data_IF_657299846860
#
_entry.id   IF_657299846860
#
_cell.length_a   1.000
_cell.length_b   1.000
_cell.length_c   1.000
_cell.angle_alpha   90.00
_cell.angle_beta   90.00
_cell.angle_gamma   90.00
#
_symmetry.space_group_name_H-M   'P 1'
#
loop_
_entity.id
_entity.type
_entity.pdbx_description
1 polymer ?
#
# COMPACT_ATOMS: atom_id res chain seq x y z
N UNK A 1 -15.50 3.64 5.34
CA UNK A 1 -13.89 2.73 4.64
C UNK A 1 -12.26 3.95 5.06
N UNK A 2 -11.36 3.77 5.19
CA UNK A 2 -10.40 4.88 5.57
C UNK A 2 -9.30 4.55 4.44
N UNK A 3 -9.17 5.86 3.31
CA UNK A 3 -8.52 5.62 2.36
C UNK A 3 -7.57 7.08 1.99
N UNK A 4 -6.41 7.22 1.76
CA UNK A 4 -5.47 7.72 1.92
C UNK A 4 -5.27 8.40 -0.03
N UNK A 5 -5.87 9.34 0.01
CA UNK A 5 -5.72 10.15 -1.70
C UNK A 5 -4.77 11.24 -1.28
N UNK A 6 -3.90 11.01 -2.40
CA UNK A 6 -2.16 11.92 -2.81
C UNK A 6 -2.89 13.18 -3.61
N UNK A 7 -2.43 14.85 -3.25
CA UNK A 7 -2.60 14.97 -4.25
C UNK A 7 -1.38 16.17 -4.54
N UNK A 8 -1.08 16.68 -5.21
CA UNK A 8 0.18 17.23 -5.66
C UNK A 8 -0.39 18.47 -5.63
N UNK A 9 0.65 19.53 -4.72
CA UNK A 9 1.23 20.24 -4.38
C UNK A 9 1.59 21.83 -5.60
N UNK A 10 1.37 22.35 -5.43
CA UNK A 10 2.14 23.68 -6.62
C UNK A 10 2.36 25.25 -5.64
N UNK A 11 3.29 24.89 -4.87
CA UNK A 11 3.90 25.65 -3.83
C UNK A 11 4.41 26.94 -4.78
N UNK A 12 4.66 28.41 -4.30
CA UNK A 12 5.41 29.44 -4.79
C UNK A 12 6.97 29.12 -4.02
N UNK A 13 7.70 29.66 -4.80
CA UNK A 13 8.91 29.84 -3.98
C UNK A 13 9.35 30.12 -2.60
N UNK A 14 8.65 31.22 -2.15
CA UNK A 14 8.22 31.51 -0.62
C UNK A 14 7.95 30.24 -0.06
N UNK A 15 6.58 29.94 -0.39
CA UNK A 15 5.68 28.81 0.21
C UNK A 15 6.83 27.51 0.49
N UNK A 16 7.39 27.37 -0.48
CA UNK A 16 8.68 26.09 -0.51
C UNK A 16 9.34 26.32 0.85
N UNK A 17 9.69 27.53 0.97
CA UNK A 17 10.65 27.37 2.18
C UNK A 17 9.78 27.74 3.46
N UNK A 18 8.75 27.75 3.42
CA UNK A 18 7.93 28.04 4.86
C UNK A 18 7.60 26.46 5.05
N UNK A 19 7.43 25.80 4.10
CA UNK A 19 7.04 24.32 4.34
C UNK A 19 8.54 23.66 4.45
N UNK A 20 9.39 24.12 3.61
CA UNK A 20 10.53 23.23 5.07
C UNK A 20 10.81 23.33 5.79
N UNK A 21 10.67 24.39 6.52
CA UNK A 21 10.88 24.75 7.77
C UNK A 21 10.32 24.46 8.61
N UNK A 22 8.45 24.29 8.34
CA UNK A 22 8.02 23.46 9.02
C UNK A 22 8.03 22.55 9.46
N UNK A 23 8.28 21.44 8.09
CA UNK A 23 8.73 20.18 8.36
C UNK A 23 10.12 19.23 8.66
N UNK A 24 10.76 20.85 8.62
CA UNK A 24 12.24 20.18 9.53
C UNK A 24 12.40 20.40 11.21
N UNK A 25 11.32 21.56 11.62
CA UNK A 25 10.99 22.21 12.73
C UNK A 25 10.51 20.76 13.61
N UNK A 26 9.38 20.39 12.50
CA UNK A 26 8.45 19.61 12.92
C UNK A 26 9.20 18.16 13.10
N UNK A 27 10.00 17.69 12.79
CA UNK A 27 10.39 16.22 12.59
C UNK A 27 11.86 16.19 13.71
N UNK A 28 12.45 17.79 13.88
CA UNK A 28 13.53 18.10 14.97
C UNK A 28 12.25 18.26 16.44
N UNK A 29 11.34 18.58 16.78
CA UNK A 29 10.40 18.53 17.71
C UNK A 29 9.92 17.30 18.20
N UNK A 30 9.38 16.29 17.24
CA UNK A 30 8.71 14.92 17.61
C UNK A 30 10.20 13.87 17.83
N UNK A 31 11.73 14.18 16.89
CA UNK A 31 12.93 13.29 17.82
C UNK A 31 13.34 14.12 19.09
N UNK A 32 13.23 15.50 19.62
CA UNK A 32 13.39 16.20 21.12
C UNK A 32 12.48 15.59 21.97
N UNK A 33 11.33 15.14 21.72
CA UNK A 33 9.86 14.48 22.64
C UNK A 33 10.11 13.15 22.84
N UNK A 34 10.93 12.08 21.74
CA UNK A 34 11.02 10.63 21.50
C UNK A 34 12.14 10.82 22.59
N UNK A 35 13.31 11.35 22.39
CA UNK A 35 14.60 11.34 23.54
C UNK A 35 14.38 11.63 24.90
N UNK A 36 13.09 12.80 24.98
CA UNK A 36 12.53 12.97 26.34
C UNK A 36 12.11 11.40 27.33
N UNK A 37 11.51 10.98 25.96
CA UNK A 37 10.45 10.00 26.80
C UNK A 37 11.67 8.24 26.71
N UNK A 38 12.83 8.66 26.28
CA UNK A 38 13.87 7.66 26.56
C UNK A 38 14.38 7.83 28.09
N UNK A 39 14.51 8.90 28.06
CA UNK A 39 15.82 9.52 29.21
C UNK A 39 14.46 9.76 30.20
N UNK A 40 13.70 9.87 30.13
CA UNK A 40 12.78 10.05 31.24
C UNK A 40 11.54 8.77 31.32
N UNK A 41 11.57 7.85 30.87
CA UNK A 41 10.56 6.17 31.12
C UNK A 41 9.42 6.34 31.23
N UNK A 42 8.84 7.44 30.10
CA UNK A 42 7.85 8.16 29.69
C UNK A 42 6.81 8.94 30.85
N UNK A 43 8.07 9.37 32.14
CA UNK A 43 7.00 10.17 32.91
C UNK A 43 7.05 11.53 32.52
N UNK A 44 7.39 11.88 31.52
CA UNK A 44 8.05 13.51 31.19
C UNK A 44 6.30 13.86 30.82
N UNK A 45 5.42 14.54 31.05
CA UNK A 45 4.57 14.77 30.03
C UNK A 45 4.40 16.65 29.43
N UNK A 46 4.48 16.13 28.22
CA UNK A 46 4.19 17.08 26.68
C UNK A 46 2.68 17.65 26.64
N UNK A 47 2.79 19.21 26.61
CA UNK A 47 1.73 20.27 25.75
C UNK A 47 2.32 20.94 25.07
N UNK A 48 0.96 21.18 24.40
CA UNK A 48 1.76 22.62 23.26
C UNK A 48 2.05 23.72 24.17
N UNK A 49 2.25 23.98 25.27
CA UNK A 49 2.55 24.99 25.66
C UNK A 49 4.04 24.83 26.31
N UNK A 50 4.66 23.56 27.01
CA UNK A 50 5.14 23.36 27.29
C UNK A 50 6.61 23.07 26.43
N UNK A 51 6.09 22.73 25.26
CA UNK A 51 7.17 22.48 23.79
C UNK A 51 7.46 23.77 22.97
N UNK A 52 9.05 24.13 23.26
CA UNK A 52 9.57 25.31 22.89
C UNK A 52 9.76 25.04 21.35
N UNK A 53 9.07 25.36 20.22
CA UNK A 53 9.50 24.85 18.69
C UNK A 53 8.76 26.07 17.60
N UNK A 54 9.10 26.66 17.01
CA UNK A 54 8.46 27.19 15.63
C UNK A 54 7.55 26.64 14.91
N UNK A 55 6.42 26.31 15.89
CA UNK A 55 5.24 25.49 15.23
C UNK A 55 3.74 26.10 15.64
N UNK A 56 3.36 26.38 14.47
CA UNK A 56 1.77 26.43 15.46
C UNK A 56 1.89 25.04 16.77
N UNK A 57 0.71 25.70 17.29
CA UNK A 57 -0.05 24.79 18.36
C UNK A 57 -0.56 23.62 18.04
N UNK A 58 -0.80 23.46 17.03
CA UNK A 58 -1.58 22.18 16.20
C UNK A 58 -0.61 20.95 15.78
N UNK A 59 0.77 21.56 15.34
CA UNK A 59 1.53 20.65 15.09
C UNK A 59 2.51 20.82 15.91
N UNK A 60 2.11 21.29 17.16
CA UNK A 60 3.20 20.92 18.45
C UNK A 60 2.26 19.69 18.98
N UNK A 61 1.58 19.41 19.27
CA UNK A 61 -0.06 18.61 19.56
C UNK A 61 0.48 17.07 18.37
N UNK A 62 0.53 17.55 17.60
CA UNK A 62 0.69 16.52 16.37
C UNK A 62 2.06 15.67 16.73
N UNK A 63 3.35 16.35 16.88
CA UNK A 63 4.28 15.99 16.74
C UNK A 63 4.89 15.32 18.51
N UNK A 64 4.37 15.96 19.66
CA UNK A 64 3.62 15.32 20.85
C UNK A 64 3.34 13.47 20.45
N UNK A 65 2.02 13.30 19.89
CA UNK A 65 1.36 12.37 19.52
C UNK A 65 2.30 10.83 18.50
N UNK A 66 2.76 11.82 17.29
CA UNK A 66 4.04 11.01 16.60
C UNK A 66 4.71 10.62 17.82
N UNK A 67 5.60 11.11 18.28
CA UNK A 67 6.42 10.87 19.44
C UNK A 67 6.18 9.68 19.96
N UNK A 68 5.01 10.01 20.76
CA UNK A 68 3.92 8.97 21.54
C UNK A 68 4.41 7.27 21.03
N UNK A 69 3.73 7.59 19.87
CA UNK A 69 3.68 6.28 18.85
C UNK A 69 4.86 5.71 18.59
N UNK A 70 5.78 6.56 18.13
CA UNK A 70 7.67 6.34 18.10
C UNK A 70 7.85 5.37 19.43
N UNK A 71 7.83 6.18 20.44
CA UNK A 71 7.93 5.65 21.76
C UNK A 71 7.45 4.52 22.19
N UNK A 72 6.36 4.39 22.02
CA UNK A 72 5.69 2.82 22.21
C UNK A 72 5.77 1.89 21.41
N UNK A 73 6.10 2.22 20.49
CA UNK A 73 6.74 0.80 19.00
C UNK A 73 8.23 0.60 19.98
N UNK A 74 8.67 1.44 20.05
CA UNK A 74 10.34 1.72 20.91
C UNK A 74 10.25 0.66 21.74
N UNK A 75 9.73 0.51 22.71
CA UNK A 75 9.38 -0.38 23.93
C UNK A 75 8.92 -1.67 23.96
N UNK A 76 7.70 -1.79 22.77
CA UNK A 76 7.60 -3.02 22.27
C UNK A 76 8.28 -3.69 21.73
N UNK A 77 9.32 -3.09 20.42
CA UNK A 77 10.66 -4.19 19.77
C UNK A 77 11.52 -4.57 21.20
N UNK A 78 11.70 -2.97 22.13
CA UNK A 78 12.86 -3.75 23.25
C UNK A 78 12.15 -4.99 24.11
N UNK A 79 10.81 -4.66 24.75
CA UNK A 79 10.12 -5.97 25.14
C UNK A 79 10.24 -7.03 24.44
N UNK A 80 9.94 -7.41 22.62
CA UNK A 80 10.06 -8.36 21.81
C UNK A 80 11.76 -9.24 21.48
N UNK A 81 12.54 -8.03 21.90
CA UNK A 81 13.82 -8.47 21.76
C UNK A 81 14.65 -8.98 23.08
N UNK A 82 13.95 -8.70 24.10
CA UNK A 82 14.66 -9.24 25.46
C UNK A 82 13.99 -10.39 25.77
N UNK A 83 12.92 -11.27 24.82
CA UNK A 83 12.35 -12.26 24.89
C UNK A 83 12.94 -13.37 24.39
N UNK A 84 13.77 -12.77 23.24
CA UNK A 84 14.81 -13.60 22.32
C UNK A 84 15.96 -14.24 23.32
N UNK A 85 16.85 -15.64 22.70
CA UNK A 85 17.90 -16.06 23.39
C UNK A 85 18.83 -15.15 23.19
N UNK A 86 20.14 -14.75 24.44
CA UNK A 86 20.92 -14.32 24.65
C UNK A 86 21.71 -13.81 23.01
N UNK A 87 22.15 -14.88 22.14
CA UNK A 87 22.98 -15.06 21.08
C UNK A 87 21.77 -14.48 19.87
N UNK A 88 20.69 -14.38 19.83
CA UNK A 88 19.53 -13.73 19.06
C UNK A 88 18.81 -12.38 19.80
N UNK A 89 19.26 -11.60 20.57
CA UNK A 89 19.29 -10.46 20.45
C UNK A 89 20.20 -9.36 19.98
N UNK A 90 19.28 -7.96 19.41
CA UNK A 90 20.26 -7.04 19.06
C UNK A 90 19.77 -6.07 19.44
N UNK A 91 21.18 -5.17 19.60
CA UNK A 91 20.80 -3.19 19.64
C UNK A 91 19.66 -2.85 19.02
N UNK A 92 18.36 -2.27 19.96
CA UNK A 92 17.48 -1.52 19.65
C UNK A 92 17.99 -0.30 19.85
N UNK A 93 18.27 0.60 18.51
CA UNK A 93 18.48 1.80 18.79
C UNK A 93 17.96 3.06 18.90
N UNK A 94 17.37 3.67 19.17
CA UNK A 94 15.92 4.75 19.36
C UNK A 94 15.78 5.44 18.00
N UNK A 95 14.29 4.73 17.55
CA UNK A 95 14.11 5.80 16.36
C UNK A 95 14.21 7.22 16.34
N UNK A 96 14.82 7.63 15.01
CA UNK A 96 14.82 9.02 14.41
C UNK A 96 14.25 9.05 13.13
N UNK A 97 13.58 10.22 13.02
CA UNK A 97 12.66 10.65 11.82
C UNK A 97 13.47 11.50 10.61
N UNK A 98 14.10 10.97 9.52
CA UNK A 98 14.99 11.65 9.10
C UNK A 98 14.22 12.31 7.43
N UNK A 99 13.30 11.73 7.30
CA UNK A 99 12.38 12.24 6.21
C UNK A 99 11.42 13.64 6.31
N UNK A 100 11.42 14.65 5.50
CA UNK A 100 10.65 15.57 5.30
C UNK A 100 9.32 15.14 5.59
N UNK A 101 8.64 15.62 6.60
CA UNK A 101 7.24 15.64 6.82
C UNK A 101 6.29 16.61 7.80
N UNK A 102 5.10 17.12 7.77
CA UNK A 102 4.19 17.57 8.80
C UNK A 102 2.75 16.90 8.86
N UNK A 103 2.54 16.79 9.64
CA UNK A 103 0.91 16.26 10.19
C UNK A 103 -0.14 17.37 10.20
N UNK A 104 -1.14 17.45 10.08
CA UNK A 104 -2.16 18.11 10.29
C UNK A 104 -3.20 17.63 10.62
N UNK A 105 -4.49 17.50 11.66
CA UNK A 105 -5.39 17.04 11.90
C UNK A 105 -6.73 18.13 11.19
N UNK A 106 -7.89 17.36 10.83
CA UNK A 106 -8.53 17.50 10.01
C UNK A 106 -9.63 18.62 10.32
N UNK A 107 -9.29 19.69 11.35
CA UNK A 107 -9.50 20.66 12.31
C UNK A 107 -8.63 21.89 11.85
N UNK A 108 -7.07 22.02 11.19
CA UNK A 108 -6.23 22.73 10.87
C UNK A 108 -6.11 22.80 9.60
N UNK A 109 -6.51 22.15 8.74
CA UNK A 109 -6.64 22.56 7.28
C UNK A 109 -7.65 22.79 6.94
N UNK A 110 -7.92 23.48 5.34
CA UNK A 110 -9.10 23.27 4.55
C UNK A 110 -9.05 23.28 3.61
N UNK A 111 -9.60 23.17 2.86
CA UNK A 111 -9.45 22.33 0.90
C UNK A 111 -10.87 22.93 0.57
N UNK A 112 -10.09 24.11 -0.43
CA UNK A 112 -11.59 24.91 -1.26
C UNK A 112 -10.87 25.54 -2.76
N UNK A 113 -11.79 25.27 -3.81
CA UNK A 113 -11.14 25.72 -4.81
C UNK A 113 -9.94 25.69 -5.79
N UNK A 114 -9.55 24.41 -5.48
CA UNK A 114 -8.35 23.75 -6.02
C UNK A 114 -7.04 24.36 -5.00
N UNK A 115 -6.94 24.63 -3.67
CA UNK A 115 -6.01 25.01 -2.48
C UNK A 115 -6.49 24.15 -1.36
N UNK A 116 -4.82 24.03 -0.95
CA UNK A 116 -5.11 24.04 0.30
C UNK A 116 -4.53 24.63 1.66
N UNK A 117 -5.39 25.12 2.55
CA UNK A 117 -4.79 26.01 3.66
C UNK A 117 -4.66 25.17 4.73
N UNK A 118 -3.31 25.49 5.36
CA UNK A 118 -3.02 24.93 6.39
C UNK A 118 -2.17 25.86 7.44
N UNK A 119 -1.43 26.08 8.63
CA UNK A 119 -1.20 26.73 9.29
C UNK A 119 0.32 26.32 8.92
N UNK A 120 0.95 27.60 9.07
CA UNK A 120 2.73 27.75 9.26
C UNK A 120 3.33 28.37 10.28
N UNK A 121 4.43 28.26 10.72
CA UNK A 121 5.34 29.25 11.22
C UNK A 121 6.08 30.51 10.47
N UNK A 122 5.28 31.85 10.64
CA UNK A 122 5.87 32.80 10.10
C UNK A 122 6.05 33.91 11.07
N UNK A 123 7.26 34.84 11.27
CA UNK A 123 7.67 35.93 11.90
C UNK A 123 6.77 35.71 13.57
N UNK A 124 7.15 34.69 13.89
CA UNK A 124 6.89 34.15 15.72
C UNK A 124 5.12 33.97 15.65
N UNK A 125 4.67 33.89 14.65
CA UNK A 125 3.11 33.71 14.68
C UNK A 125 2.80 32.54 13.73
N UNK A 126 1.58 31.96 14.08
CA UNK A 126 0.89 31.43 13.25
C UNK A 126 0.34 31.53 12.19
N UNK A 127 1.11 31.47 11.00
CA UNK A 127 0.44 32.30 9.93
C UNK A 127 -0.77 31.23 9.06
N UNK A 128 -1.66 31.22 8.23
CA UNK A 128 -2.36 30.24 7.37
C UNK A 128 -1.80 30.52 6.26
N UNK A 129 -1.16 29.33 5.12
CA UNK A 129 -0.83 29.50 3.99
C UNK A 129 -1.81 29.24 2.89
N UNK A 130 -2.03 29.13 1.90
CA UNK A 130 -3.16 28.93 0.96
C UNK A 130 -2.15 28.32 -0.29
N UNK A 131 -1.78 26.89 -0.26
CA UNK A 131 -1.50 26.39 -1.85
C UNK A 131 -2.16 25.74 -2.70
N UNK A 132 -1.66 26.07 -4.01
CA UNK A 132 -2.19 25.76 -4.97
C UNK A 132 -2.23 24.22 -5.67
N UNK A 133 -2.89 23.24 -5.56
CA UNK A 133 -3.17 21.98 -6.22
C UNK A 133 -3.50 21.45 -7.35
N UNK A 134 -2.91 20.61 -7.83
CA UNK A 134 -3.26 19.27 -8.99
C UNK A 134 -4.09 18.42 -8.66
N UNK A 135 -5.09 18.44 -9.07
CA UNK A 135 -6.31 17.25 -8.68
C UNK A 135 -7.04 16.80 -10.24
N UNK A 136 -7.01 15.33 -10.13
CA UNK A 136 -8.08 15.10 -11.10
C UNK A 136 -9.69 14.57 -10.65
N UNK A 137 -10.32 14.82 -11.21
CA UNK A 137 -12.19 14.06 -10.95
C UNK A 137 -12.00 12.90 -9.50
N UNK A 138 -11.16 12.39 -9.35
CA UNK A 138 -11.48 10.83 -9.11
C UNK A 138 -11.23 11.29 -7.43
N UNK A 139 -9.95 12.23 -7.42
CA UNK A 139 -9.62 13.04 -6.32
C UNK A 139 -10.84 14.18 -5.67
N UNK A 140 -11.22 14.86 -6.62
CA UNK A 140 -12.63 15.62 -5.54
C UNK A 140 -13.04 15.18 -5.53
N UNK A 141 -13.75 14.03 -6.17
CA UNK A 141 -15.05 13.02 -5.72
C UNK A 141 -14.71 12.59 -4.11
N UNK A 142 -13.31 12.06 -4.01
CA UNK A 142 -12.87 11.22 -2.50
C UNK A 142 -13.09 12.09 -1.67
N UNK A 143 -12.77 13.48 -1.79
CA UNK A 143 -12.84 14.93 -1.02
C UNK A 143 -14.10 15.54 -0.67
N UNK A 144 -15.06 15.01 -1.12
CA UNK A 144 -16.29 15.20 -0.94
C UNK A 144 -16.67 14.84 0.79
N UNK A 145 -16.36 13.38 0.78
CA UNK A 145 -16.15 12.71 2.13
C UNK A 145 -15.26 13.62 3.37
N UNK A 146 -15.58 12.73 4.70
CA UNK A 146 -15.09 13.18 5.95
C UNK A 146 -13.63 13.43 5.92
N UNK A 147 -13.13 14.53 5.84
CA UNK A 147 -11.72 14.32 5.61
C UNK A 147 -10.81 14.09 7.45
N UNK A 148 -9.99 13.15 7.00
CA UNK A 148 -9.22 13.23 8.13
C UNK A 148 -7.68 14.25 8.46
N UNK A 149 -6.45 13.13 8.69
CA UNK A 149 -5.15 14.09 9.02
C UNK A 149 -4.38 14.51 7.24
N UNK A 150 -4.17 15.39 7.41
CA UNK A 150 -3.56 15.93 6.11
C UNK A 150 -1.66 15.69 6.85
N UNK A 151 -1.00 15.15 5.83
CA UNK A 151 0.09 14.86 5.81
C UNK A 151 1.16 15.42 4.31
N UNK A 152 2.20 16.50 4.43
CA UNK A 152 2.90 16.77 3.17
C UNK A 152 4.30 16.26 3.45
N UNK A 153 4.54 15.57 2.40
CA UNK A 153 6.00 15.41 2.10
C UNK A 153 6.19 15.93 0.72
N UNK A 154 7.69 15.72 1.08
CA UNK A 154 8.49 16.44 -0.39
C UNK A 154 9.31 14.83 -0.34
N UNK A 155 9.19 14.98 -2.00
CA UNK A 155 10.10 14.03 -2.59
C UNK A 155 10.90 14.30 -3.99
N UNK A 156 12.05 14.41 -4.12
CA UNK A 156 12.58 14.99 -5.37
C UNK A 156 11.96 16.04 -5.87
N UNK A 157 12.08 17.14 -4.73
CA UNK A 157 11.32 18.42 -5.05
C UNK A 157 9.77 18.24 -5.56
N UNK A 158 8.74 17.93 -5.22
CA UNK A 158 7.96 17.73 -5.64
C UNK A 158 7.07 17.71 -4.19
N UNK A 159 6.32 18.20 -3.94
CA UNK A 159 5.06 18.27 -2.51
C UNK A 159 4.18 17.68 -3.48
N UNK A 160 3.70 16.61 -2.03
CA UNK A 160 2.27 15.99 -1.91
C UNK A 160 1.46 16.22 -0.92
N UNK A 161 0.44 16.49 -0.92
CA UNK A 161 -0.43 16.35 0.31
C UNK A 161 -0.98 14.96 0.74
N UNK A 162 -0.66 14.05 1.05
CA UNK A 162 -1.50 12.82 1.39
C UNK A 162 -2.92 13.15 2.33
N UNK A 163 -3.75 13.10 1.96
CA UNK A 163 -4.96 13.23 2.91
C UNK A 163 -5.65 12.15 3.36
N UNK A 164 -5.98 11.72 4.70
CA UNK A 164 -6.68 10.71 5.15
C UNK A 164 -8.45 11.20 5.04
N UNK A 165 -9.05 10.19 3.94
CA UNK A 165 -10.88 10.06 3.91
C UNK A 165 -11.39 9.08 4.09
N UNK A 166 -12.40 9.51 4.83
CA UNK A 166 -13.73 8.33 5.60
C UNK A 166 -14.68 8.13 4.35
N UNK A 167 -13.77 7.53 3.11
CA UNK A 167 -15.11 7.10 2.24
C UNK A 167 -16.07 5.96 2.80
N UNK A 168 -16.66 6.25 1.98
CA UNK A 168 -18.59 5.68 2.46
C UNK A 168 -18.46 4.57 0.98
N UNK A 169 -18.34 3.22 1.25
CA UNK A 169 -18.42 2.10 0.00
C UNK A 169 -19.99 2.57 -0.36
N UNK A 170 -20.25 1.86 -1.96
CA UNK A 170 -21.43 2.15 -2.64
C UNK A 170 -22.23 0.57 -2.46
N UNK A 171 -23.44 0.80 -1.98
CA UNK A 171 -24.12 -0.56 -1.68
C UNK A 171 -24.23 -1.45 -2.55
N UNK A 172 -23.82 -2.36 -2.88
CA UNK A 172 -23.55 -3.45 -3.94
C UNK A 172 -25.30 -4.03 -4.50
N UNK A 173 -25.80 -3.58 -5.31
CA UNK A 173 -26.56 -4.42 -5.70
C UNK A 173 -26.31 -5.97 -6.53
N UNK A 174 -25.12 -6.34 -6.93
CA UNK A 174 -25.03 -7.62 -7.51
C UNK A 174 -25.40 -9.14 -6.82
N UNK A 175 -25.46 -10.08 -7.24
CA UNK A 175 -25.85 -11.57 -6.57
C UNK A 175 -24.64 -12.04 -6.91
N UNK A 176 -23.77 -12.17 -7.96
CA UNK A 176 -23.03 -13.11 -8.50
C UNK A 176 -21.68 -13.43 -8.16
N UNK A 177 -21.20 -14.16 -7.94
CA UNK A 177 -19.57 -14.71 -7.06
C UNK A 177 -18.92 -14.23 -8.23
N UNK A 178 -16.97 -13.96 -8.29
CA UNK A 178 -15.99 -13.92 -9.10
C UNK A 178 -15.14 -14.37 -8.05
N UNK A 179 -14.60 -15.46 -9.11
CA UNK A 179 -12.92 -16.42 -8.63
C UNK A 179 -11.83 -15.80 -9.38
N UNK A 180 -10.76 -15.59 -8.64
CA UNK A 180 -9.63 -14.73 -9.49
C UNK A 180 -8.48 -15.56 -8.88
N UNK A 181 -7.58 -15.99 -10.09
CA UNK A 181 -6.42 -17.02 -9.75
C UNK A 181 -5.10 -15.42 -10.11
N UNK A 182 -4.20 -15.43 -9.21
CA UNK A 182 -3.04 -14.52 -9.27
C UNK A 182 -2.00 -15.05 -9.36
N UNK A 183 -1.13 -14.69 -10.67
CA UNK A 183 -0.07 -15.55 -11.51
C UNK A 183 1.12 -14.57 -11.89
N UNK A 184 1.96 -15.45 -11.82
CA UNK A 184 3.44 -14.62 -12.05
C UNK A 184 3.40 -14.08 -13.81
N UNK A 185 3.11 -15.38 -14.57
CA UNK A 185 2.86 -15.01 -16.17
C UNK A 185 1.74 -13.88 -16.28
N UNK A 186 0.65 -14.23 -15.96
CA UNK A 186 -0.36 -13.63 -16.24
C UNK A 186 -1.28 -12.75 -14.78
N UNK A 187 -0.77 -11.40 -14.75
CA UNK A 187 -1.24 -11.62 -13.17
C UNK A 187 -2.37 -11.17 -12.42
N UNK A 188 -3.36 -12.01 -13.31
CA UNK A 188 -4.23 -11.94 -12.89
C UNK A 188 -5.55 -12.58 -13.91
N UNK A 189 -6.57 -13.58 -13.37
CA UNK A 189 -7.37 -14.23 -14.69
C UNK A 189 -8.80 -14.30 -13.51
N UNK A 190 -9.87 -13.97 -13.78
CA UNK A 190 -11.10 -14.06 -13.82
C UNK A 190 -12.12 -14.31 -13.75
N UNK A 191 -12.82 -15.20 -13.02
CA UNK A 191 -13.79 -16.10 -13.73
C UNK A 191 -15.09 -15.69 -12.75
N UNK A 192 -16.72 -15.35 -13.50
CA UNK A 192 -17.66 -15.27 -12.96
C UNK A 192 -18.92 -16.80 -12.70
N UNK A 193 -19.16 -16.59 -12.09
CA UNK A 193 -19.98 -18.06 -12.22
C UNK A 193 -20.72 -18.12 -13.78
N UNK A 194 -21.30 -17.18 -14.26
CA UNK A 194 -21.56 -17.52 -15.47
C UNK A 194 -20.88 -17.87 -16.43
N UNK A 195 -19.48 -18.18 -15.83
CA UNK A 195 -18.60 -18.51 -17.02
C UNK A 195 -17.43 -17.14 -17.61
N UNK A 196 -17.93 -16.43 -17.83
CA UNK A 196 -17.76 -14.93 -17.98
C UNK A 196 -15.70 -14.66 -17.53
N UNK A 197 -15.69 -14.25 -18.48
CA UNK A 197 -13.41 -14.56 -18.07
C UNK A 197 -12.93 -13.10 -18.55
N UNK A 198 -11.52 -12.77 -17.56
CA UNK A 198 -11.18 -11.83 -18.10
C UNK A 198 -9.63 -11.89 -17.84
N UNK A 199 -8.50 -11.96 -18.93
CA UNK A 199 -7.22 -12.01 -18.66
C UNK A 199 -6.52 -10.42 -18.46
N UNK A 200 -5.68 -9.92 -17.02
CA UNK A 200 -5.35 -9.43 -16.35
C UNK A 200 -4.20 -8.97 -16.69
N UNK A 201 -3.27 -8.07 -17.28
CA UNK A 201 -1.84 -7.56 -17.10
C UNK A 201 -1.16 -8.85 -17.86
N UNK A 202 0.60 -8.51 -17.46
CA UNK A 202 1.50 -8.86 -18.39
C UNK A 202 2.13 -9.24 -17.90
N UNK A 203 2.50 -10.25 -17.11
CA UNK A 203 3.94 -10.86 -16.02
C UNK A 203 4.62 -10.89 -17.03
N UNK A 204 5.11 -10.92 -18.22
CA UNK A 204 6.32 -10.81 -19.21
C UNK A 204 6.66 -9.53 -19.20
N UNK A 205 5.98 -8.34 -19.34
CA UNK A 205 6.23 -7.18 -19.44
C UNK A 205 6.91 -6.33 -17.64
N UNK A 206 6.60 -7.16 -16.70
CA UNK A 206 6.82 -7.08 -15.70
C UNK A 206 8.00 -7.46 -15.01
N UNK A 207 8.08 -9.14 -15.21
CA UNK A 207 9.69 -10.11 -15.39
C UNK A 207 10.90 -9.07 -16.42
N UNK A 208 10.73 -8.65 -17.62
CA UNK A 208 11.75 -7.69 -17.81
C UNK A 208 11.79 -6.34 -17.38
N UNK A 209 10.95 -5.35 -17.07
CA UNK A 209 11.68 -4.23 -16.44
C UNK A 209 11.86 -4.53 -15.09
N UNK A 210 11.96 -5.42 -14.48
CA UNK A 210 12.32 -6.03 -13.07
C UNK A 210 13.78 -6.42 -13.06
N UNK A 211 14.06 -7.14 -14.41
CA UNK A 211 15.35 -7.33 -15.20
C UNK A 211 16.54 -6.52 -15.66
N UNK A 212 15.24 -5.41 -16.18
CA UNK A 212 16.12 -4.32 -16.68
C UNK A 212 16.46 -3.12 -15.61
N UNK A 213 15.91 -3.31 -14.81
CA UNK A 213 16.07 -2.10 -13.72
C UNK A 213 17.51 -3.00 -12.93
N UNK A 214 17.42 -4.45 -12.55
CA UNK A 214 18.27 -4.84 -12.06
C UNK A 214 19.67 -5.09 -12.60
N UNK A 215 19.68 -5.29 -13.84
CA UNK A 215 20.78 -5.00 -14.60
C UNK A 215 21.45 -3.60 -14.74
N UNK A 216 21.08 -2.48 -14.90
CA UNK A 216 21.36 -1.00 -15.09
C UNK A 216 21.91 -1.11 -13.37
N UNK A 217 21.35 -1.16 -12.41
CA UNK A 217 21.68 -1.31 -11.17
C UNK A 217 23.22 -1.82 -10.65
N UNK A 218 23.66 -3.21 -11.35
CA UNK A 218 24.47 -3.71 -10.92
C UNK A 218 25.54 -2.84 -11.78
N UNK A 219 25.25 -2.97 -13.24
CA UNK A 219 26.49 -2.23 -13.93
C UNK A 219 26.74 -0.92 -13.45
N UNK A 220 26.10 0.22 -12.69
CA UNK A 220 25.99 1.33 -12.07
C UNK A 220 26.89 1.50 -10.65
N UNK A 221 26.78 0.13 -10.30
CA UNK A 221 27.29 -0.56 -8.92
C UNK A 221 28.90 -0.87 -9.49
N UNK A 222 28.98 -1.37 -10.51
CA UNK A 222 30.29 -2.03 -10.99
C UNK A 222 30.98 -1.11 -10.94
N UNK A 223 30.68 0.19 -11.90
CA UNK A 223 31.18 2.00 -12.43
C UNK A 223 31.71 2.49 -10.99
N UNK A 224 30.74 1.79 -9.48
CA UNK A 224 30.93 3.15 -8.08
C UNK A 224 30.19 4.62 -8.44
N UNK A 225 29.20 4.21 -9.49
CA UNK A 225 28.38 5.42 -9.86
C UNK A 225 26.73 5.21 -8.66
N UNK A 226 27.30 5.95 -7.61
CA UNK A 226 26.26 5.64 -6.43
C UNK A 226 25.36 6.78 -6.92
N UNK A 227 25.87 8.03 -6.84
CA UNK A 227 24.64 9.01 -7.73
C UNK A 227 23.57 8.71 -8.84
N UNK A 228 24.47 7.95 -9.60
CA UNK A 228 23.53 7.42 -10.73
C UNK A 228 22.39 6.40 -9.90
N UNK A 229 22.39 5.53 -9.46
CA UNK A 229 22.00 4.37 -8.87
C UNK A 229 20.65 5.38 -8.42
N UNK A 230 21.04 6.42 -7.05
CA UNK A 230 19.99 7.52 -6.48
C UNK A 230 18.96 7.99 -7.51
N UNK A 231 19.41 8.29 -8.06
CA UNK A 231 18.59 8.83 -9.57
C UNK A 231 18.00 7.88 -9.80
N UNK A 232 18.13 6.59 -10.26
CA UNK A 232 17.08 5.71 -10.43
C UNK A 232 16.07 5.40 -9.45
N UNK A 233 16.73 6.00 -8.50
CA UNK A 233 15.06 6.28 -7.28
C UNK A 233 14.51 4.41 -7.51
N UNK A 234 12.81 4.66 -6.82
CA UNK A 234 12.15 4.33 -6.96
C UNK A 234 11.05 4.26 -8.22
N UNK A 235 11.77 4.27 -9.56
CA UNK A 235 11.02 4.32 -10.69
C UNK A 235 10.91 2.79 -11.04
N UNK A 236 11.28 1.72 -10.82
CA UNK A 236 10.92 0.11 -10.92
C UNK A 236 9.57 0.08 -10.14
N UNK A 237 9.69 0.54 -8.96
CA UNK A 237 8.34 0.26 -8.12
C UNK A 237 7.10 1.21 -8.29
N UNK A 238 7.41 2.32 -8.44
CA UNK A 238 6.42 3.35 -9.41
C UNK A 238 5.66 2.54 -10.20
N UNK A 239 6.39 2.09 -11.23
CA UNK A 239 5.76 1.14 -12.70
C UNK A 239 5.05 -0.10 -12.49
N UNK A 240 5.93 -0.48 -11.47
CA UNK A 240 5.36 -2.17 -10.89
C UNK A 240 4.00 -1.77 -10.17
N UNK A 241 3.79 -0.77 -9.27
CA UNK A 241 2.77 -0.13 -8.30
C UNK A 241 1.80 0.34 -9.42
N UNK A 242 1.60 1.05 -10.61
CA UNK A 242 0.82 1.56 -12.00
C UNK A 242 0.76 0.35 -12.27
N UNK A 243 1.11 -0.60 -12.53
CA UNK A 243 0.50 -1.76 -13.31
C UNK A 243 -0.72 -2.32 -12.35
N UNK A 244 0.16 -2.90 -11.00
CA UNK A 244 -0.62 -3.28 -9.83
C UNK A 244 -2.50 -2.45 -9.93
N UNK A 245 -2.15 -0.99 -9.84
CA UNK A 245 -3.41 -0.28 -10.11
C UNK A 245 -4.16 -0.78 -10.83
N UNK A 246 -3.70 -0.55 -12.24
CA UNK A 246 -4.39 -1.04 -13.40
C UNK A 246 -5.10 -2.32 -13.76
N UNK A 247 -4.68 -3.33 -13.16
CA UNK A 247 -4.86 -4.78 -13.51
C UNK A 247 -6.47 -4.28 -12.52
N UNK A 248 -5.87 -4.11 -11.12
CA UNK A 248 -6.99 -3.89 -10.31
C UNK A 248 -8.10 -3.33 -9.99
N UNK A 249 -8.03 -2.26 -11.01
CA UNK A 249 -9.07 -1.13 -11.99
C UNK A 249 -10.18 -2.46 -12.61
N UNK A 250 -9.03 -2.97 -13.65
CA UNK A 250 -9.87 -3.79 -14.48
C UNK A 250 -10.32 -4.61 -14.21
N UNK A 251 -10.09 -5.44 -12.85
CA UNK A 251 -10.71 -6.65 -12.05
C UNK A 251 -12.21 -6.01 -11.62
N UNK A 252 -11.98 -5.13 -11.00
CA UNK A 252 -13.17 -4.29 -10.18
C UNK A 252 -14.09 -3.82 -11.40
N UNK A 253 -13.57 -2.89 -12.61
CA UNK A 253 -15.00 -3.08 -13.30
C UNK A 253 -15.36 -4.23 -13.78
N UNK A 254 -15.31 -5.21 -14.27
CA UNK A 254 -15.40 -6.21 -15.03
C UNK A 254 -16.46 -6.61 -14.23
N UNK A 255 -16.23 -6.81 -12.32
CA UNK A 255 -16.71 -7.50 -11.21
C UNK A 255 -17.96 -6.38 -11.34
N UNK A 256 -18.25 -4.83 -11.41
CA UNK A 256 -19.61 -4.28 -11.44
C UNK A 256 -19.93 -4.58 -12.75
N UNK A 257 -19.53 -4.72 -13.92
CA UNK A 257 -19.88 -5.04 -15.31
C UNK A 257 -20.90 -6.32 -15.54
N UNK A 258 -20.99 -7.27 -14.45
CA UNK A 258 -20.93 -8.41 -14.69
C UNK A 258 -21.34 -8.95 -12.50
N UNK A 259 -22.58 -8.00 -12.82
CA UNK A 259 -23.27 -7.77 -11.30
C UNK A 259 -22.08 -8.57 -10.04
N UNK A 260 -21.21 -8.43 -9.91
CA UNK A 260 -20.64 -9.73 -9.02
C UNK A 260 -21.03 -8.54 -7.02
N UNK A 261 -21.37 -9.50 -6.69
CA UNK A 261 -21.29 -9.27 -5.21
C UNK A 261 -19.98 -9.85 -4.23
N UNK A 262 -19.39 -10.71 -4.69
CA UNK A 262 -18.45 -11.08 -4.13
C UNK A 262 -16.98 -11.41 -4.62
N UNK A 263 -16.17 -11.53 -4.23
CA UNK A 263 -14.84 -11.52 -5.23
C UNK A 263 -13.96 -12.80 -4.33
N UNK A 264 -13.92 -13.69 -4.58
CA UNK A 264 -12.87 -14.41 -4.00
C UNK A 264 -11.25 -14.92 -4.29
N UNK A 265 -10.44 -14.49 -3.55
CA UNK A 265 -9.22 -14.72 -3.73
C UNK A 265 -8.42 -15.74 -2.93
N UNK A 266 -7.09 -16.08 -3.42
CA UNK A 266 -6.14 -16.94 -2.98
C UNK A 266 -6.12 -16.55 -1.74
N UNK A 267 -5.26 -17.26 -0.68
CA UNK A 267 -4.82 -16.75 0.82
C UNK A 267 -3.16 -17.21 -0.15
N UNK A 268 -3.01 -16.60 -0.05
CA UNK A 268 -1.44 -16.81 -0.70
C UNK A 268 -0.05 -16.59 0.42
N UNK A 269 -0.90 -15.95 2.03
CA UNK A 269 0.01 -16.11 3.18
C UNK A 269 1.46 -17.12 3.10
N UNK A 270 2.31 -17.01 3.42
CA UNK A 270 3.37 -18.02 3.50
C UNK A 270 3.71 -18.54 2.07
N UNK A 271 3.03 -18.09 1.05
CA UNK A 271 3.38 -19.06 -0.24
C UNK A 271 5.29 -18.84 -0.71
N UNK A 272 5.84 -17.77 -0.27
CA UNK A 272 7.63 -17.70 -0.18
C UNK A 272 8.20 -18.78 0.47
N UNK A 273 7.28 -19.47 2.07
CA UNK A 273 8.44 -20.38 2.61
C UNK A 273 7.16 -21.73 2.43
N UNK A 274 6.86 -21.89 1.46
CA UNK A 274 6.11 -23.18 1.24
C UNK A 274 6.35 -23.47 -0.22
N UNK A 275 6.32 -22.70 -1.44
CA UNK A 275 6.62 -23.34 -2.54
C UNK A 275 7.93 -23.62 -2.93
N UNK A 276 8.09 -25.07 -3.51
CA UNK A 276 9.32 -25.39 -3.88
C UNK A 276 9.80 -25.17 -5.24
N UNK A 277 10.58 -24.35 -5.31
CA UNK A 277 10.70 -23.92 -6.62
C UNK A 277 12.27 -23.91 -6.98
N UNK A 278 12.75 -23.77 -8.42
CA UNK A 278 14.15 -23.30 -8.82
C UNK A 278 14.98 -22.70 -8.67
N UNK A 279 15.91 -22.17 -7.97
CA UNK A 279 17.10 -20.85 -7.59
C UNK A 279 16.13 -19.82 -8.90
N UNK A 280 16.10 -20.09 -10.09
CA UNK A 280 15.45 -18.76 -11.08
C UNK A 280 14.00 -18.23 -10.59
N UNK A 281 13.20 -19.52 -10.24
CA UNK A 281 12.16 -18.99 -10.32
C UNK A 281 11.76 -18.73 -8.95
N UNK A 282 12.42 -18.72 -7.54
CA UNK A 282 12.50 -18.47 -6.73
C UNK A 282 12.38 -16.82 -5.89
N UNK A 283 13.51 -16.16 -7.33
CA UNK A 283 13.46 -14.83 -7.09
C UNK A 283 12.43 -14.01 -7.95
N UNK A 284 11.96 -14.89 -8.74
CA UNK A 284 10.25 -14.19 -9.88
C UNK A 284 9.32 -13.85 -8.16
N UNK A 285 9.51 -15.11 -7.59
CA UNK A 285 8.49 -15.39 -6.52
C UNK A 285 8.38 -14.52 -5.52
N UNK A 286 9.99 -14.22 -4.83
CA UNK A 286 9.91 -13.61 -3.68
C UNK A 286 9.83 -11.78 -4.37
N UNK A 287 9.55 -11.72 -5.54
CA UNK A 287 9.46 -10.08 -5.79
C UNK A 287 8.09 -10.29 -6.42
N UNK A 288 7.29 -11.00 -6.48
CA UNK A 288 6.11 -11.07 -6.84
C UNK A 288 4.98 -10.01 -5.56
N UNK A 289 4.49 -9.57 -6.61
CA UNK A 289 3.63 -8.16 -5.37
C UNK A 289 2.09 -8.92 -5.41
N UNK A 290 2.33 -10.10 -5.45
CA UNK A 290 0.80 -10.82 -4.86
C UNK A 290 -0.30 -9.96 -3.67
N UNK A 291 0.39 -9.91 -2.88
CA UNK A 291 -0.35 -9.32 -1.56
C UNK A 291 -0.73 -7.70 -1.94
N UNK A 292 0.51 -6.86 -2.51
CA UNK A 292 -0.25 -5.57 -3.24
C UNK A 292 -1.33 -5.02 -3.80
N UNK A 293 -1.60 -6.33 -4.99
CA UNK A 293 -2.38 -6.32 -6.01
C UNK A 293 -3.58 -6.92 -5.03
N UNK A 294 -3.31 -7.82 -4.40
CA UNK A 294 -4.82 -8.62 -3.48
C UNK A 294 -5.41 -6.94 -2.97
N UNK A 295 -4.37 -6.33 -2.01
CA UNK A 295 -4.99 -5.53 -1.26
C UNK A 295 -5.46 -4.12 -2.16
N UNK A 296 -4.73 -4.05 -3.49
CA UNK A 296 -5.65 -3.20 -4.64
C UNK A 296 -6.87 -2.99 -4.91
N UNK A 297 -7.37 -4.81 -5.05
CA UNK A 297 -8.62 -5.08 -5.89
C UNK A 297 -9.33 -5.20 -4.04
N UNK A 298 -9.64 -5.72 -2.99
CA UNK A 298 -9.72 -5.31 -1.84
C UNK A 298 -10.16 -4.16 -1.60
N UNK A 299 -9.14 -2.98 -0.90
CA UNK A 299 -10.10 -1.80 -1.32
C UNK A 299 -10.59 -1.23 -2.09
N UNK A 300 -10.59 -1.23 -3.53
CA UNK A 300 -10.93 -1.05 -4.86
C UNK A 300 -12.82 -1.28 -4.87
N UNK A 301 -12.56 -3.08 -4.37
CA UNK A 301 -14.17 -4.11 -4.41
C UNK A 301 -14.74 -3.37 -3.16
N UNK A 302 -14.32 -2.85 -1.99
CA UNK A 302 -15.00 -2.51 -0.66
C UNK A 302 -15.62 -1.22 -1.06
N UNK A 303 -14.82 -0.22 -1.67
CA UNK A 303 -15.64 0.80 -2.54
C UNK A 303 -16.60 1.15 -3.29
N UNK A 304 -16.39 -0.39 -3.99
CA UNK A 304 -17.70 -0.68 -5.32
C UNK A 304 -18.88 -1.32 -4.54
N UNK A 305 -18.91 -1.65 -2.81
CA UNK A 305 -20.15 -2.16 -2.56
C UNK A 305 -19.97 -3.83 -2.47
N UNK A 306 -18.81 -4.08 -2.93
CA UNK A 306 -18.59 -5.15 -3.48
C UNK A 306 -17.29 -6.38 -2.18
N UNK A 307 -17.79 -7.39 -1.76
CA UNK A 307 -17.25 -8.25 -0.67
C UNK A 307 -15.94 -8.95 -1.46
N UNK A 308 -15.16 -8.97 -0.46
CA UNK A 308 -13.68 -10.06 -0.70
C UNK A 308 -13.63 -11.08 0.45
N UNK A 309 -13.27 -12.04 -0.41
CA UNK A 309 -13.60 -12.94 0.49
C UNK A 309 -12.05 -13.93 0.43
N UNK A 310 -11.12 -14.47 1.00
CA UNK A 310 -10.06 -15.37 0.57
C UNK A 310 -10.02 -17.03 0.96
N UNK A 311 -9.85 -17.52 0.30
CA UNK A 311 -10.18 -18.91 -0.11
C UNK A 311 -8.69 -19.61 0.21
N UNK A 312 -8.75 -21.34 0.22
CA UNK A 312 -7.72 -22.15 0.53
C UNK A 312 -6.80 -22.15 -0.90
N UNK A 313 -6.08 -21.96 -0.87
CA UNK A 313 -4.99 -22.14 -2.40
C UNK A 313 -4.64 -23.41 -2.76
N UNK A 314 -5.43 -24.27 -1.97
CA UNK A 314 -4.52 -26.27 -2.15
C UNK A 314 -5.39 -26.55 -3.53
N UNK A 315 -4.84 -27.01 -4.20
CA UNK A 315 -5.27 -27.86 -5.33
C UNK A 315 -6.25 -26.97 -6.13
N UNK A 316 -6.65 -25.69 -6.23
CA UNK A 316 -7.27 -24.85 -7.28
C UNK A 316 -7.35 -25.01 -8.35
N UNK A 317 -6.18 -25.27 -8.78
CA UNK A 317 -5.13 -24.89 -10.00
C UNK A 317 -5.32 -26.90 -10.44
N UNK A 318 -5.58 -27.35 -9.79
CA UNK A 318 -5.55 -29.05 -9.90
C UNK A 318 -6.88 -30.05 -10.25
N UNK A 319 -7.83 -29.27 -9.26
CA UNK A 319 -9.06 -29.93 -9.43
C UNK A 319 -9.46 -29.78 -10.57
N UNK A 320 -10.16 -31.12 -11.20
CA UNK A 320 -11.11 -30.85 -12.44
C UNK A 320 -12.69 -30.14 -12.08
N UNK A 321 -12.91 -29.11 -12.83
CA UNK A 321 -14.38 -28.49 -12.57
C UNK A 321 -15.13 -29.28 -13.33
N UNK A 322 -15.59 -30.34 -14.12
CA UNK A 322 -16.25 -31.19 -14.64
C UNK A 322 -16.34 -32.32 -13.41
N UNK A 323 -15.38 -33.33 -13.30
CA UNK A 323 -15.40 -34.99 -12.59
C UNK A 323 -14.46 -34.30 -10.75
N UNK A 324 -14.00 -33.63 -10.58
CA UNK A 324 -13.67 -33.21 -9.02
C UNK A 324 -12.29 -33.60 -8.97
N UNK A 325 -11.44 -34.63 -9.93
CA UNK A 325 -10.19 -35.55 -10.19
C UNK A 325 -9.06 -34.80 -10.11
N UNK A 326 -8.46 -34.98 -9.38
CA UNK A 326 -6.94 -34.25 -9.08
C UNK A 326 -5.84 -34.28 -10.36
N UNK A 327 -5.44 -33.71 -11.39
CA UNK A 327 -4.42 -33.64 -12.12
C UNK A 327 -3.52 -32.33 -12.13
N UNK A 328 -2.40 -32.65 -12.55
CA UNK A 328 -1.02 -32.06 -12.86
C UNK A 328 -1.52 -31.42 -14.33
N UNK A 329 -1.67 -30.00 -14.50
CA UNK A 329 -1.47 -29.39 -15.73
C UNK A 329 -0.07 -29.20 -16.27
N UNK A 330 -0.17 -29.41 -17.62
CA UNK A 330 1.49 -29.39 -18.48
C UNK A 330 1.43 -27.85 -18.58
N UNK A 331 2.36 -27.45 -18.21
CA UNK A 331 2.20 -25.82 -18.25
C UNK A 331 0.88 -25.49 -18.14
N UNK A 332 0.27 -23.96 -19.21
CA UNK A 332 -1.05 -23.94 -19.36
C UNK A 332 -2.06 -24.53 -19.94
N UNK A 333 -2.00 -26.03 -20.27
CA UNK A 333 -3.20 -26.69 -21.34
C UNK A 333 -3.28 -27.63 -19.79
N UNK A 334 -4.38 -27.75 -19.25
CA UNK A 334 -4.82 -28.99 -18.69
C UNK A 334 -5.75 -29.56 -19.75
N UNK A 335 -5.56 -31.35 -19.31
CA UNK A 335 -6.06 -31.98 -19.70
C UNK A 335 -6.65 -32.74 -18.45
N UNK A 336 -7.98 -33.67 -18.38
CA UNK A 336 -8.27 -34.03 -17.07
C UNK A 336 -8.44 -35.50 -18.14
N UNK A 337 -8.47 -37.34 -17.52
CA UNK A 337 -9.07 -38.24 -17.82
C UNK A 337 -10.34 -38.25 -18.37
N UNK A 338 -11.42 -37.52 -17.84
CA UNK A 338 -12.74 -37.24 -18.20
C UNK A 338 -12.78 -36.78 -19.55
N UNK A 339 -12.13 -35.89 -20.67
CA UNK A 339 -11.92 -35.80 -21.51
C UNK A 339 -11.95 -34.15 -21.47
N UNK A 340 -11.90 -33.68 -20.21
CA UNK A 340 -12.07 -31.77 -19.93
C UNK A 340 -10.70 -31.34 -20.28
N UNK A 341 -10.94 -30.41 -21.15
CA UNK A 341 -9.63 -29.35 -21.46
C UNK A 341 -10.26 -28.06 -21.06
N UNK A 342 -9.07 -27.49 -20.79
CA UNK A 342 -8.89 -26.23 -20.67
C UNK A 342 -7.70 -25.61 -20.23
N UNK A 343 -7.76 -24.43 -20.09
CA UNK A 343 -6.58 -23.08 -19.36
C UNK A 343 -6.83 -23.01 -17.89
N UNK A 344 -5.01 -23.70 -17.39
CA UNK A 344 -5.58 -23.77 -16.46
C UNK A 344 -5.24 -22.74 -15.72
N UNK A 345 -5.44 -21.47 -15.79
CA UNK A 345 -5.54 -20.55 -14.87
C UNK A 345 -6.83 -19.69 -15.00
N UNK A 346 -7.55 -20.20 -15.90
CA UNK A 346 -9.34 -20.54 -16.13
C UNK A 346 -9.89 -21.32 -14.69
N UNK A 347 -9.32 -22.82 -14.83
CA UNK A 347 -9.81 -23.69 -14.07
C UNK A 347 -9.49 -23.49 -13.13
N UNK A 348 -8.15 -22.63 -12.15
CA UNK A 348 -8.14 -22.05 -11.22
C UNK A 348 -8.75 -21.35 -10.42
N UNK A 349 -9.25 -20.25 -11.43
CA UNK A 349 -10.33 -19.27 -10.85
C UNK A 349 -11.64 -19.38 -10.66
N UNK A 350 -11.96 -20.63 -11.91
CA UNK A 350 -13.36 -21.22 -11.21
C UNK A 350 -13.26 -21.66 -10.14
N UNK A 351 -12.21 -22.65 -9.93
CA UNK A 351 -12.40 -23.56 -8.72
C UNK A 351 -12.37 -22.57 -7.38
N UNK A 352 -11.54 -21.41 -7.60
CA UNK A 352 -11.86 -20.33 -6.79
C UNK A 352 -12.86 -20.04 -6.02
N UNK A 353 -13.95 -20.13 -6.79
CA UNK A 353 -15.62 -19.95 -6.46
C UNK A 353 -16.17 -20.90 -5.91
N UNK A 354 -16.04 -21.84 -5.69
CA UNK A 354 -16.37 -23.10 -5.28
C UNK A 354 -15.45 -23.02 -3.59
N UNK A 355 -14.59 -22.98 -3.79
CA UNK A 355 -13.07 -22.93 -2.82
C UNK A 355 -13.78 -22.98 -1.59
N UNK A 356 -13.41 -23.56 -0.02
CA UNK A 356 -13.94 -23.58 1.31
C UNK A 356 -13.28 -21.91 1.37
N UNK A 357 -14.10 -21.03 1.90
CA UNK A 357 -13.54 -19.69 2.51
C UNK A 357 -12.78 -19.99 3.81
N UNK A 358 -11.50 -19.55 4.20
CA UNK A 358 -10.79 -19.25 5.29
C UNK A 358 -11.53 -18.12 6.17
N UNK A 359 -11.43 -18.71 7.55
CA UNK A 359 -12.34 -17.77 8.35
C UNK A 359 -11.25 -16.66 8.92
N UNK A 360 -11.03 -16.04 9.11
CA UNK A 360 -10.31 -14.66 9.21
C UNK A 360 -9.98 -13.75 8.22
N UNK A 361 -11.17 -12.78 7.53
CA UNK A 361 -10.80 -12.36 6.17
C UNK A 361 -9.96 -11.31 6.18
N UNK A 362 -8.91 -11.01 6.66
CA UNK A 362 -7.88 -9.75 6.28
C UNK A 362 -6.52 -10.72 6.39
N UNK A 363 -5.65 -10.17 5.08
CA UNK A 363 -4.53 -10.37 4.74
C UNK A 363 -3.54 -9.51 6.38
N UNK A 364 -3.20 -10.96 6.83
CA UNK A 364 -2.33 -10.50 8.46
C UNK A 364 -0.85 -9.97 7.33
N UNK A 365 -0.69 -8.63 7.78
CA UNK A 365 0.77 -8.50 7.14
C UNK A 365 1.90 -9.21 7.14
#
# INVERSE_FOLDING_TARGET
>A
MQITTQIKLLPTSEQIILIKNTMQEYIKTANNIVSDYVVGNNTVKHTSKSVIADLPSALKNQAIQDAKSIFKKYTKNLKTNSKKEPDKQKEIKVPILKKPVAIWNNQNYSIKFGYIAFPVWLNGKSTRIMVKTETTGYQVNLLINKLGTLRITEKSGKYMAQIAVNAIPVQSTGTDTMGIDLGLKIPAVAVTEKGKTIFCGNGRRNKYTKRKHRSLRKKLGKLKKVAAIKKLSNREQRWMQDQDHKVSRQLVNFAKTNNVSTIRLEKLSGIRQTARTSRKNEKNLHTWSFYRLAQFIEYKATLEGIKVEYVDPRYTSQTCPACGTRNKANDRKYKCGCGFKGHRDIIGATNIISAPVVVGNRLSA
#
